data_IF_665834016976
#
_entry.id   IF_665834016976
#
_cell.length_a   1.000
_cell.length_b   1.000
_cell.length_c   1.000
_cell.angle_alpha   90.00
_cell.angle_beta   90.00
_cell.angle_gamma   90.00
#
_symmetry.space_group_name_H-M   'P 1'
#
loop_
_entity.id
_entity.type
_entity.pdbx_description
1 polymer ?
#
# COMPACT_ATOMS: atom_id res chain seq x y z
N UNK A 1 78.08 58.65 16.61
CA UNK A 1 77.42 58.33 16.74
C UNK A 1 76.92 59.27 16.02
N UNK A 2 75.74 58.98 14.89
CA UNK A 2 74.52 59.52 14.37
C UNK A 2 73.54 58.41 14.70
N UNK A 3 72.72 58.85 15.54
CA UNK A 3 71.45 58.35 15.44
C UNK A 3 70.47 58.77 14.29
N UNK A 4 69.79 58.13 14.08
CA UNK A 4 68.82 58.25 13.09
C UNK A 4 67.35 57.57 13.38
N UNK A 5 66.19 58.42 13.49
CA UNK A 5 64.96 58.48 13.72
C UNK A 5 64.42 57.81 12.44
N UNK A 6 63.57 56.92 12.28
CA UNK A 6 62.83 56.09 11.66
C UNK A 6 61.07 56.71 11.59
N UNK A 7 60.67 57.64 11.16
CA UNK A 7 59.04 57.68 11.71
C UNK A 7 58.10 56.65 11.08
N UNK A 8 57.32 56.34 12.09
CA UNK A 8 55.85 55.09 11.38
C UNK A 8 54.61 56.00 11.41
N UNK A 9 54.64 55.69 10.02
CA UNK A 9 53.21 56.09 9.50
C UNK A 9 52.09 54.76 9.82
N UNK A 10 51.22 55.72 10.20
CA UNK A 10 50.44 54.52 10.78
C UNK A 10 49.10 54.33 9.53
N UNK A 11 48.92 53.71 8.50
CA UNK A 11 48.11 53.38 7.25
C UNK A 11 46.92 52.80 7.98
N UNK A 12 45.59 53.46 8.24
CA UNK A 12 44.47 53.03 8.93
C UNK A 12 43.75 52.72 7.82
N UNK A 13 43.98 50.80 7.58
CA UNK A 13 43.32 50.29 6.31
C UNK A 13 41.68 49.72 7.51
N UNK A 14 40.61 50.51 6.62
CA UNK A 14 38.97 49.89 6.81
C UNK A 14 38.73 48.61 6.02
N UNK A 15 38.88 47.89 6.82
CA UNK A 15 38.62 46.35 6.06
C UNK A 15 36.70 46.46 5.90
N UNK A 16 36.87 46.76 4.60
CA UNK A 16 35.02 46.20 4.66
C UNK A 16 35.07 44.81 4.49
N UNK A 17 34.05 44.00 6.20
CA UNK A 17 33.84 42.27 5.66
C UNK A 17 32.45 42.70 4.87
N UNK A 18 32.53 41.94 3.67
CA UNK A 18 31.44 41.50 3.41
C UNK A 18 31.25 40.13 3.48
N UNK A 19 29.99 40.31 4.46
CA UNK A 19 29.18 39.04 4.82
C UNK A 19 29.06 38.31 3.16
N UNK A 20 29.60 37.24 3.26
CA UNK A 20 29.26 36.50 2.05
C UNK A 20 28.04 35.43 2.53
N UNK A 21 26.49 35.89 2.63
CA UNK A 21 25.28 34.86 2.90
C UNK A 21 25.99 33.71 2.09
N UNK A 22 26.03 32.50 2.78
CA UNK A 22 26.47 31.37 1.83
C UNK A 22 24.71 31.05 1.63
N UNK A 23 24.06 31.10 0.69
CA UNK A 23 22.88 30.66 0.13
C UNK A 23 23.21 28.98 0.46
N UNK A 24 22.86 28.24 1.60
CA UNK A 24 22.68 26.68 1.23
C UNK A 24 21.92 26.19 0.57
N UNK A 25 22.18 25.70 -0.59
CA UNK A 25 21.41 25.49 -1.54
C UNK A 25 20.80 23.64 -1.00
N UNK A 26 20.00 23.87 -0.54
CA UNK A 26 18.93 22.46 -0.84
C UNK A 26 19.59 21.55 -1.84
N UNK A 27 20.48 20.28 -1.46
CA UNK A 27 20.45 19.18 -2.29
C UNK A 27 19.27 18.78 -2.35
N UNK A 28 19.10 19.18 -4.11
CA UNK A 28 17.96 18.52 -4.46
C UNK A 28 17.94 16.70 -4.69
N UNK A 29 17.38 16.01 -4.26
CA UNK A 29 17.90 14.58 -4.26
C UNK A 29 17.95 14.14 -5.78
N UNK A 30 18.98 13.34 -5.66
CA UNK A 30 19.55 12.66 -7.24
C UNK A 30 18.22 12.38 -7.86
N UNK A 31 18.17 12.53 -9.57
CA UNK A 31 17.53 12.37 -10.22
C UNK A 31 16.56 10.43 -9.88
N UNK A 32 15.79 9.76 -9.97
CA UNK A 32 15.33 8.98 -9.84
C UNK A 32 15.91 7.90 -10.42
N UNK A 33 16.79 6.58 -10.11
CA UNK A 33 17.29 5.35 -11.10
C UNK A 33 16.30 5.19 -11.66
N UNK A 34 16.81 4.14 -12.50
CA UNK A 34 15.89 2.54 -13.63
C UNK A 34 15.39 1.91 -12.08
N UNK A 35 13.97 1.16 -12.44
CA UNK A 35 13.09 0.15 -11.66
C UNK A 35 14.67 -1.28 -11.48
N UNK A 36 14.51 -1.73 -10.35
CA UNK A 36 14.97 -2.98 -9.91
C UNK A 36 13.98 -3.92 -10.21
N UNK A 37 14.37 -4.81 -10.67
CA UNK A 37 13.78 -6.63 -11.39
C UNK A 37 13.68 -7.22 -10.15
N UNK A 38 12.62 -7.78 -9.32
CA UNK A 38 12.27 -8.65 -8.81
C UNK A 38 11.98 -10.05 -9.48
N UNK A 39 13.05 -10.92 -9.48
CA UNK A 39 12.85 -12.26 -10.77
C UNK A 39 12.27 -13.30 -9.86
N UNK A 40 10.79 -13.41 -10.27
CA UNK A 40 10.00 -14.85 -9.79
C UNK A 40 10.19 -15.71 -10.37
N UNK A 41 10.12 -17.09 -10.19
CA UNK A 41 9.78 -18.33 -10.36
C UNK A 41 8.77 -18.38 -11.31
N UNK A 42 8.75 -19.37 -12.30
CA UNK A 42 7.15 -19.69 -12.71
C UNK A 42 6.01 -20.25 -11.56
N UNK A 43 6.16 -20.63 -10.44
CA UNK A 43 5.70 -21.21 -9.19
C UNK A 43 5.60 -19.95 -8.91
N UNK A 44 6.36 -19.13 -8.37
CA UNK A 44 6.53 -18.13 -7.73
C UNK A 44 5.02 -16.69 -8.33
N UNK A 45 5.25 -16.41 -9.54
CA UNK A 45 4.49 -15.88 -10.38
C UNK A 45 2.59 -16.29 -10.65
N UNK A 46 2.54 -17.63 -10.27
CA UNK A 46 1.23 -18.33 -9.95
C UNK A 46 0.68 -17.86 -8.82
N UNK A 47 1.57 -18.29 -7.55
CA UNK A 47 1.00 -17.94 -6.58
C UNK A 47 0.64 -16.35 -6.31
N UNK A 48 0.88 -15.19 -6.87
CA UNK A 48 1.25 -13.75 -6.98
C UNK A 48 0.01 -13.60 -7.26
N UNK A 49 -0.57 -14.55 -8.84
CA UNK A 49 -1.62 -14.56 -9.99
C UNK A 49 -2.86 -14.90 -8.78
N UNK A 50 -2.27 -15.90 -8.37
CA UNK A 50 -3.44 -16.36 -7.32
C UNK A 50 -3.99 -15.60 -6.10
N UNK A 51 -3.22 -14.92 -5.75
CA UNK A 51 -3.11 -13.52 -4.48
C UNK A 51 -4.12 -12.57 -5.06
N UNK A 52 -3.71 -12.15 -6.33
CA UNK A 52 -3.97 -11.09 -7.48
C UNK A 52 -5.49 -11.32 -7.68
N UNK A 53 -5.85 -12.62 -7.99
CA UNK A 53 -7.18 -12.92 -7.99
C UNK A 53 -7.94 -13.03 -6.99
N UNK A 54 -7.52 -13.93 -5.72
CA UNK A 54 -8.06 -13.31 -4.48
C UNK A 54 -8.91 -12.34 -4.07
N UNK A 55 -8.02 -10.88 -4.19
CA UNK A 55 -7.98 -9.81 -3.94
C UNK A 55 -9.52 -9.25 -4.81
N UNK A 56 -9.50 -9.50 -6.01
CA UNK A 56 -10.39 -8.93 -6.74
C UNK A 56 -11.57 -9.43 -6.47
N UNK A 57 -11.43 -10.97 -5.66
CA UNK A 57 -13.04 -11.96 -5.40
C UNK A 57 -13.40 -11.07 -4.26
N UNK A 58 -12.26 -11.06 -3.69
CA UNK A 58 -12.75 -9.83 -2.16
C UNK A 58 -13.19 -8.56 -2.48
N UNK A 59 -12.72 -7.91 -3.42
CA UNK A 59 -13.21 -6.12 -3.48
C UNK A 59 -13.90 -5.57 -4.09
N UNK A 60 -14.60 -6.54 -5.16
CA UNK A 60 -15.48 -6.29 -6.09
C UNK A 60 -16.99 -6.28 -4.98
N UNK A 61 -16.99 -7.65 -4.54
CA UNK A 61 -18.07 -7.77 -3.84
C UNK A 61 -18.76 -6.33 -2.37
N UNK A 62 -17.15 -6.29 -2.06
CA UNK A 62 -17.01 -4.48 -0.88
C UNK A 62 -17.69 -3.73 -1.43
N UNK A 63 -17.01 -3.25 -2.32
CA UNK A 63 -17.51 -2.03 -3.89
C UNK A 63 -18.94 -2.09 -3.81
N UNK A 64 -19.22 -3.34 -4.51
CA UNK A 64 -21.05 -3.57 -4.85
C UNK A 64 -21.94 -3.41 -3.62
N UNK A 65 -21.74 -3.77 -2.36
CA UNK A 65 -22.26 -3.64 -1.31
C UNK A 65 -22.32 -1.94 -0.75
N UNK A 66 -20.86 -1.40 -0.71
CA UNK A 66 -21.24 0.01 -0.19
C UNK A 66 -21.89 0.90 -1.64
N UNK A 67 -21.93 0.71 -2.71
CA UNK A 67 -22.85 1.25 -3.61
C UNK A 67 -22.10 2.72 -3.99
N UNK A 68 -20.49 2.73 -4.14
CA UNK A 68 -19.34 3.91 -4.38
C UNK A 68 -20.14 5.26 -3.33
N UNK A 69 -20.66 4.77 -2.33
CA UNK A 69 -20.80 6.10 -1.06
C UNK A 69 -19.89 6.47 0.05
N UNK A 70 -18.45 5.39 0.41
CA UNK A 70 -17.70 5.33 0.65
C UNK A 70 -16.62 4.83 0.38
N UNK A 71 -15.56 5.84 1.43
CA UNK A 71 -14.00 5.60 0.58
C UNK A 71 -13.61 4.22 1.22
N UNK A 72 -12.99 3.04 0.59
CA UNK A 72 -12.72 1.79 1.03
C UNK A 72 -11.51 1.72 0.50
N UNK A 73 -10.89 0.94 1.22
CA UNK A 73 -9.35 0.14 1.22
C UNK A 73 -8.87 -1.03 1.69
N UNK A 74 -8.44 -1.88 0.56
CA UNK A 74 -7.86 -2.79 1.14
C UNK A 74 -6.29 -2.98 1.20
N UNK A 75 -5.57 -3.82 1.58
CA UNK A 75 -4.61 -4.49 1.18
C UNK A 75 -4.19 -5.74 1.09
N UNK A 76 -4.98 -6.30 -0.12
CA UNK A 76 -4.65 -7.82 -0.58
C UNK A 76 -3.43 -8.32 0.11
N UNK A 77 -2.22 -8.12 -0.27
CA UNK A 77 -0.38 -9.09 0.45
C UNK A 77 -1.11 -8.88 1.99
N UNK A 78 -1.09 -7.65 2.56
CA UNK A 78 -1.82 -8.15 3.94
C UNK A 78 -2.66 -9.02 4.39
N UNK A 79 -3.58 -9.13 3.40
CA UNK A 79 -4.76 -10.52 4.05
C UNK A 79 -4.50 -11.32 3.45
N UNK A 80 -3.84 -11.83 2.45
CA UNK A 80 -2.99 -13.15 2.11
C UNK A 80 -2.17 -13.46 2.57
N UNK A 81 -0.94 -12.42 3.41
CA UNK A 81 -0.12 -12.81 4.06
C UNK A 81 -0.75 -13.61 5.43
N UNK A 82 -1.64 -12.53 6.14
CA UNK A 82 -2.09 -13.34 7.41
C UNK A 82 -2.72 -14.50 7.51
N UNK A 83 -3.50 -14.66 6.40
CA UNK A 83 -4.46 -16.14 5.98
C UNK A 83 -3.25 -16.61 5.60
N UNK A 84 -2.19 -16.66 4.68
CA UNK A 84 -0.98 -17.64 4.47
C UNK A 84 -0.36 -18.13 5.76
N UNK A 85 -0.13 -17.68 6.55
CA UNK A 85 0.30 -17.77 8.11
C UNK A 85 -0.89 -19.08 8.82
N UNK A 86 -2.38 -17.98 8.54
CA UNK A 86 -3.13 -19.27 9.60
C UNK A 86 -3.29 -20.71 8.50
N UNK A 87 -2.84 -20.52 7.28
CA UNK A 87 -2.83 -21.44 6.39
C UNK A 87 -1.94 -22.76 7.00
N UNK A 88 -0.46 -22.68 7.33
CA UNK A 88 0.27 -23.52 7.96
C UNK A 88 0.42 -24.21 8.84
N UNK A 89 -1.34 -23.86 9.86
CA UNK A 89 -1.47 -24.34 11.03
C UNK A 89 -2.89 -25.06 10.73
N UNK A 90 -3.15 -25.12 9.40
CA UNK A 90 -4.99 -25.43 9.04
C UNK A 90 -4.13 -26.90 8.38
N UNK A 91 -5.74 -28.01 8.78
CA UNK A 91 -5.32 -29.67 8.23
C UNK A 91 -6.62 -29.76 7.83
N UNK A 92 -6.55 -30.84 7.16
CA UNK A 92 -7.94 -31.70 6.34
C UNK A 92 -8.84 -30.71 5.86
N UNK A 93 -10.36 -30.96 5.87
CA UNK A 93 -11.12 -30.03 4.66
C UNK A 93 -10.71 -28.11 4.96
N UNK A 94 -10.33 -27.96 6.56
CA UNK A 94 -10.17 -26.47 6.85
C UNK A 94 -8.75 -26.14 5.72
N UNK A 95 -7.75 -26.71 5.50
CA UNK A 95 -6.80 -26.34 5.04
C UNK A 95 -7.37 -26.29 3.15
N UNK A 96 -7.93 -26.86 3.22
CA UNK A 96 -8.61 -27.69 1.82
C UNK A 96 -9.26 -26.26 1.33
N UNK A 97 -9.99 -25.74 1.98
CA UNK A 97 -11.03 -24.58 1.92
C UNK A 97 -10.30 -23.34 2.24
N UNK A 98 -9.81 -23.24 2.97
CA UNK A 98 -8.55 -22.41 3.56
C UNK A 98 -8.12 -21.40 1.76
N UNK A 99 -7.42 -22.67 1.23
CA UNK A 99 -6.15 -22.84 0.27
C UNK A 99 -7.42 -22.86 -1.11
N UNK A 100 -8.46 -23.31 -1.08
CA UNK A 100 -9.15 -22.70 -2.28
C UNK A 100 -9.71 -21.45 -2.57
N UNK A 101 -9.95 -20.91 -1.57
CA UNK A 101 -10.77 -19.37 -1.15
C UNK A 101 -9.71 -18.25 -1.05
N UNK A 102 -8.01 -18.82 -1.00
CA UNK A 102 -7.22 -18.00 -1.49
C UNK A 102 -6.71 -18.35 -2.70
N UNK A 103 -7.62 -18.57 -3.52
CA UNK A 103 -7.18 -19.28 -5.54
C UNK A 103 -6.00 -20.01 -5.40
N UNK A 104 -5.14 -20.75 -4.13
CA UNK A 104 -3.84 -21.44 -3.92
C UNK A 104 -4.12 -22.99 -4.97
N UNK A 105 -5.34 -23.25 -5.01
CA UNK A 105 -5.00 -24.47 -5.52
C UNK A 105 -4.58 -25.44 -6.82
N UNK A 106 -4.12 -26.18 -6.33
CA UNK A 106 -2.31 -27.47 -7.16
C UNK A 106 -1.23 -26.69 -6.90
N UNK A 107 -1.65 -25.64 -5.58
CA UNK A 107 -0.10 -24.55 -4.90
C UNK A 107 0.26 -26.15 -3.92
N UNK A 108 1.43 -26.12 -3.48
CA UNK A 108 1.68 -26.87 -2.34
C UNK A 108 2.11 -25.76 -1.45
N UNK A 109 2.16 -25.61 0.00
CA UNK A 109 1.78 -24.66 1.26
C UNK A 109 3.46 -24.25 0.98
N UNK A 110 4.69 -25.04 0.58
CA UNK A 110 5.99 -24.45 0.71
C UNK A 110 6.24 -23.72 -0.78
N UNK A 111 5.66 -23.82 -1.73
CA UNK A 111 5.61 -22.74 -2.69
C UNK A 111 5.03 -21.65 -2.88
N UNK A 112 3.97 -21.66 -1.66
CA UNK A 112 3.63 -20.62 -1.09
C UNK A 112 4.06 -19.73 -0.34
N UNK A 113 5.08 -20.52 0.39
CA UNK A 113 5.54 -19.89 2.00
C UNK A 113 6.89 -19.71 1.10
N UNK A 114 7.82 -20.08 0.27
CA UNK A 114 8.93 -19.20 -0.53
C UNK A 114 8.51 -18.36 -0.92
N UNK A 115 7.24 -18.17 -2.01
CA UNK A 115 7.00 -17.07 -2.35
C UNK A 115 6.42 -15.74 -1.60
N UNK A 116 6.28 -15.81 -0.23
CA UNK A 116 5.90 -14.46 0.51
C UNK A 116 7.39 -14.42 1.22
N UNK A 117 8.25 -15.47 1.63
CA UNK A 117 9.73 -14.90 1.83
C UNK A 117 10.01 -14.03 1.19
N UNK A 118 10.08 -14.47 -0.43
CA UNK A 118 10.97 -13.57 -1.24
C UNK A 118 10.01 -12.03 -1.47
N UNK A 119 8.84 -12.51 -2.04
CA UNK A 119 8.37 -10.74 -2.01
C UNK A 119 8.82 -10.01 -0.60
N UNK A 120 8.51 -10.83 0.83
CA UNK A 120 9.23 -9.82 1.96
C UNK A 120 10.20 -9.31 1.81
N UNK A 121 11.34 -10.54 1.43
CA UNK A 121 12.67 -9.61 1.66
C UNK A 121 13.04 -8.89 0.02
N UNK A 122 12.47 -9.07 -1.04
CA UNK A 122 13.07 -8.46 -1.90
C UNK A 122 12.24 -7.09 -2.24
N UNK A 123 10.48 -7.17 -2.05
CA UNK A 123 9.94 -5.92 -2.20
C UNK A 123 10.26 -4.00 -1.32
N UNK A 124 10.77 -5.21 -0.15
CA UNK A 124 10.85 -3.37 1.14
C UNK A 124 11.93 -3.05 1.00
N UNK A 125 13.56 -3.64 0.12
CA UNK A 125 14.45 -2.50 -0.31
C UNK A 125 14.83 -2.65 -1.24
N UNK A 126 13.94 -2.91 -2.23
CA UNK A 126 13.88 -2.34 -3.98
C UNK A 126 13.58 -0.86 -4.43
N UNK A 127 13.50 -0.80 -4.11
CA UNK A 127 12.88 1.04 -4.28
C UNK A 127 13.59 2.05 -2.89
N UNK A 128 14.86 2.65 -2.95
CA UNK A 128 15.21 3.87 -1.82
C UNK A 128 14.10 5.00 -1.46
N UNK A 129 13.37 5.55 -2.71
CA UNK A 129 12.95 6.57 -2.01
C UNK A 129 11.39 5.89 -1.71
N UNK A 130 11.30 5.00 -2.13
CA UNK A 130 9.59 4.10 -1.28
C UNK A 130 10.14 3.47 0.08
N UNK A 131 9.22 3.55 0.94
CA UNK A 131 9.43 2.94 2.82
C UNK A 131 8.22 2.18 2.56
N UNK A 132 8.30 1.14 2.25
CA UNK A 132 7.33 -0.43 2.68
C UNK A 132 8.11 -1.22 3.89
N UNK A 133 7.12 -1.22 5.02
CA UNK A 133 7.51 -2.15 5.66
C UNK A 133 6.58 -2.97 5.79
N UNK A 134 6.78 -4.36 6.62
CA UNK A 134 5.65 -5.56 6.40
C UNK A 134 6.41 -6.17 7.87
N UNK A 135 5.44 -6.13 8.52
CA UNK A 135 5.44 -6.61 9.91
C UNK A 135 4.36 -7.89 9.97
N UNK A 136 4.84 -8.96 10.30
CA UNK A 136 3.99 -10.01 10.77
C UNK A 136 4.52 -10.72 12.65
N UNK A 137 3.20 -10.67 13.53
CA UNK A 137 3.63 -10.97 14.63
C UNK A 137 2.38 -12.36 14.50
N UNK A 138 2.30 -13.15 15.93
CA UNK A 138 1.86 -14.36 16.23
C UNK A 138 1.98 -14.27 18.02
N UNK A 139 0.91 -13.62 18.22
CA UNK A 139 0.37 -13.13 19.45
C UNK A 139 0.05 -14.85 20.67
N UNK A 140 0.61 -15.28 21.02
CA UNK A 140 0.28 -16.77 21.74
C UNK A 140 -0.48 -16.58 22.91
N UNK A 141 -1.97 -16.94 23.68
CA UNK A 141 -2.54 -16.82 24.57
C UNK A 141 -1.61 -17.79 25.90
N UNK A 142 -0.91 -17.57 26.68
CA UNK A 142 0.15 -18.02 27.47
C UNK A 142 -0.06 -19.27 27.85
N UNK A 143 -1.84 -20.08 27.88
CA UNK A 143 -2.02 -21.35 28.37
C UNK A 143 -2.16 -22.29 27.45
N UNK A 144 -1.98 -21.41 26.22
CA UNK A 144 -1.97 -22.22 24.86
C UNK A 144 -0.66 -23.13 24.62
N UNK A 145 -0.34 -24.27 24.43
CA UNK A 145 0.58 -24.89 23.99
C UNK A 145 0.45 -25.03 22.52
N UNK A 146 1.16 -23.96 21.54
CA UNK A 146 1.90 -24.37 20.15
C UNK A 146 3.04 -25.09 19.90
N UNK A 147 2.41 -25.73 18.56
CA UNK A 147 3.25 -26.40 17.71
C UNK A 147 4.87 -25.70 17.42
N UNK A 148 5.95 -25.93 18.03
CA UNK A 148 7.17 -25.23 17.37
C UNK A 148 7.32 -25.34 16.07
N UNK A 149 7.18 -26.11 15.03
CA UNK A 149 7.16 -26.33 13.83
C UNK A 149 6.11 -25.18 13.41
N UNK A 150 5.11 -25.19 13.55
CA UNK A 150 4.27 -23.69 13.47
C UNK A 150 4.82 -22.55 13.36
N UNK A 151 5.27 -22.28 14.66
CA UNK A 151 6.25 -21.15 15.10
C UNK A 151 7.07 -21.02 14.34
N UNK A 152 8.20 -22.01 13.98
CA UNK A 152 9.42 -21.91 13.05
C UNK A 152 9.07 -21.31 11.57
N UNK A 153 7.92 -22.17 10.82
CA UNK A 153 7.33 -21.78 9.92
C UNK A 153 6.99 -19.96 9.42
N UNK A 154 6.49 -20.13 10.61
CA UNK A 154 5.93 -17.81 10.47
C UNK A 154 7.22 -17.54 11.02
N UNK A 155 8.35 -17.64 11.30
CA UNK A 155 9.18 -16.84 11.71
C UNK A 155 10.44 -17.37 10.22
N UNK A 156 10.38 -18.40 9.66
CA UNK A 156 10.84 -18.36 8.19
C UNK A 156 10.49 -17.98 7.06
N UNK A 157 9.50 -17.96 6.99
CA UNK A 157 8.85 -17.68 5.93
C UNK A 157 7.97 -16.47 5.72
N UNK A 158 7.41 -15.85 7.47
CA UNK A 158 6.68 -14.60 7.11
C UNK A 158 7.43 -13.57 8.03
N UNK A 159 8.61 -14.46 8.25
CA UNK A 159 9.64 -12.73 9.09
C UNK A 159 8.47 -12.28 10.56
N UNK A 160 8.07 -13.46 10.95
CA UNK A 160 7.06 -13.28 12.19
C UNK A 160 7.63 -13.01 13.46
N UNK A 161 7.66 -12.17 14.41
CA UNK A 161 7.62 -12.05 15.50
C UNK A 161 6.80 -13.23 16.23
N UNK A 162 6.74 -13.96 17.32
CA UNK A 162 5.99 -14.71 18.08
C UNK A 162 6.32 -14.28 19.64
N UNK A 163 4.95 -14.27 20.39
CA UNK A 163 4.90 -13.49 21.32
C UNK A 163 4.23 -13.82 22.14
N UNK A 164 3.84 -14.38 23.60
CA UNK A 164 3.10 -14.38 24.36
C UNK A 164 2.31 -13.18 24.69
N UNK A 165 1.13 -13.78 24.76
CA UNK A 165 -0.13 -12.40 26.01
C UNK A 165 -0.80 -13.67 26.56
N UNK A 166 -1.20 -12.78 27.77
CA UNK A 166 -2.66 -12.71 28.23
C UNK A 166 -3.47 -11.93 28.19
N UNK A 167 -4.38 -12.81 27.52
CA UNK A 167 -5.40 -12.19 27.11
C UNK A 167 -6.72 -11.64 28.65
N UNK A 168 -6.34 -12.22 29.72
CA UNK A 168 -7.36 -11.84 30.63
C UNK A 168 -6.67 -10.13 31.33
N UNK A 169 -5.34 -9.98 30.87
CA UNK A 169 -4.59 -9.13 31.67
C UNK A 169 -4.90 -7.61 30.82
N UNK A 170 -5.71 -6.66 31.37
CA UNK A 170 -6.58 -5.66 31.60
C UNK A 170 -5.59 -4.74 30.29
N UNK A 171 -4.10 -4.61 30.24
CA UNK A 171 -3.40 -4.15 29.26
C UNK A 171 -3.05 -4.79 27.86
N UNK A 172 -3.41 -5.93 28.14
CA UNK A 172 -3.22 -6.52 27.02
C UNK A 172 -3.77 -6.28 24.94
N UNK A 173 -4.37 -5.59 25.29
CA UNK A 173 -5.09 -4.42 24.21
C UNK A 173 -4.53 -3.59 23.81
N UNK A 174 -4.00 -2.83 25.12
CA UNK A 174 -2.85 -1.24 24.71
C UNK A 174 -1.72 -1.71 24.18
N UNK A 175 -1.12 -3.28 24.68
CA UNK A 175 0.19 -3.80 24.28
C UNK A 175 0.02 -3.91 22.98
N UNK A 176 -1.02 -5.12 22.51
CA UNK A 176 -1.05 -5.30 20.78
C UNK A 176 -1.23 -3.88 19.73
N UNK A 177 -2.04 -3.30 20.45
CA UNK A 177 -2.14 -1.75 19.79
C UNK A 177 -1.14 -1.03 19.63
N UNK A 178 0.15 -0.79 20.73
CA UNK A 178 1.28 -0.11 20.85
C UNK A 178 1.98 -1.37 19.58
N UNK A 179 2.39 -2.21 19.69
CA UNK A 179 2.79 -3.00 18.71
C UNK A 179 2.61 -2.52 17.17
N UNK A 180 1.26 -2.86 16.93
CA UNK A 180 0.56 -2.02 15.66
C UNK A 180 0.94 -0.95 15.19
N UNK A 181 0.47 0.16 16.49
CA UNK A 181 1.20 1.99 15.72
C UNK A 181 2.26 1.80 15.39
N UNK A 182 3.44 1.19 16.76
CA UNK A 182 4.56 1.52 16.47
C UNK A 182 5.41 0.48 14.94
N UNK A 183 4.46 -0.12 14.17
CA UNK A 183 4.97 -0.83 13.00
C UNK A 183 4.22 -0.44 11.86
N UNK A 184 3.24 0.86 12.12
CA UNK A 184 2.83 1.60 10.87
C UNK A 184 2.86 3.32 11.40
N UNK A 185 4.21 3.30 12.43
CA UNK A 185 4.35 4.93 12.30
C UNK A 185 3.23 5.95 12.89
N UNK A 186 2.27 4.90 13.46
CA UNK A 186 1.06 5.67 14.25
C UNK A 186 0.16 6.19 13.18
N UNK A 187 0.05 5.69 12.31
CA UNK A 187 -1.02 5.59 11.48
C UNK A 187 -2.13 4.53 11.06
N UNK A 188 -2.27 3.39 12.05
CA UNK A 188 -2.78 2.54 12.25
C UNK A 188 -3.07 2.22 13.78
N UNK A 189 -4.37 3.27 15.01
CA UNK A 189 -4.40 3.32 15.64
C UNK A 189 -5.42 2.78 16.50
N UNK A 190 -5.60 1.84 17.50
CA UNK A 190 -7.10 1.42 17.66
C UNK A 190 -7.59 0.32 17.42
N UNK A 191 -6.71 -0.66 16.70
CA UNK A 191 -7.25 -1.42 15.64
C UNK A 191 -8.08 -2.54 16.43
N UNK A 192 -7.33 -2.57 17.80
CA UNK A 192 -8.60 -3.60 18.84
C UNK A 192 -8.95 -2.93 20.08
N UNK A 193 -10.21 -2.91 19.99
CA UNK A 193 -11.26 -2.27 21.42
C UNK A 193 -11.04 -3.23 22.53
N UNK A 194 -10.76 -4.44 22.66
CA UNK A 194 -11.22 -5.63 22.98
C UNK A 194 -10.74 -7.00 22.50
N UNK A 195 -10.29 -7.80 23.33
CA UNK A 195 -9.62 -9.07 23.33
C UNK A 195 -11.16 -10.09 24.36
N UNK A 196 -11.07 -11.21 23.43
CA UNK A 196 -11.85 -12.21 23.59
C UNK A 196 -10.99 -13.05 24.80
N UNK A 197 -11.75 -13.53 25.95
CA UNK A 197 -11.10 -14.46 27.22
C UNK A 197 -10.83 -15.58 26.45
N UNK A 198 -11.73 -15.90 25.72
CA UNK A 198 -11.56 -17.32 24.87
C UNK A 198 -9.97 -17.11 23.66
N UNK A 199 -9.84 -16.44 23.85
CA UNK A 199 -8.73 -15.89 22.45
C UNK A 199 -8.04 -16.88 22.74
N UNK A 200 -7.64 -17.87 21.64
CA UNK A 200 -5.95 -18.95 21.93
C UNK A 200 -4.90 -17.93 20.82
N UNK A 201 -5.01 -17.42 19.88
CA UNK A 201 -4.11 -17.00 18.96
C UNK A 201 -4.42 -15.97 18.54
N UNK A 202 -3.69 -14.99 18.21
CA UNK A 202 -3.73 -13.59 17.44
C UNK A 202 -2.82 -13.31 16.32
N UNK A 203 -3.34 -13.44 15.29
CA UNK A 203 -2.12 -13.14 14.08
C UNK A 203 -2.43 -11.33 13.47
N UNK A 204 -0.99 -11.00 13.75
CA UNK A 204 -1.23 -9.70 12.62
C UNK A 204 -0.29 -9.13 11.65
N UNK A 205 -0.98 -8.42 10.42
CA UNK A 205 0.03 -8.05 9.22
C UNK A 205 -0.21 -7.08 9.29
N UNK A 206 0.72 -6.02 9.50
CA UNK A 206 1.22 -4.75 9.19
C UNK A 206 1.68 -4.28 7.98
N UNK A 207 1.12 -3.55 6.92
CA UNK A 207 1.54 -2.77 6.25
C UNK A 207 1.84 -1.46 6.06
N UNK A 208 2.66 -0.77 6.01
CA UNK A 208 3.28 0.66 5.80
C UNK A 208 3.59 1.12 4.49
N UNK A 209 3.20 1.86 4.23
CA UNK A 209 3.86 2.77 2.38
C UNK A 209 4.19 3.71 2.80
N UNK A 210 4.72 4.17 1.99
CA UNK A 210 5.11 5.53 1.95
C UNK A 210 6.19 5.60 0.52
N UNK A 211 5.52 6.15 -0.26
CA UNK A 211 6.32 6.30 -1.49
C UNK A 211 5.98 8.27 -2.31
N UNK A 212 7.39 8.36 -2.23
CA UNK A 212 6.92 9.87 -3.11
C UNK A 212 6.82 9.64 -4.54
N UNK A 213 6.25 10.55 -5.20
CA UNK A 213 5.96 10.64 -6.98
C UNK A 213 7.35 10.79 -7.40
N UNK A 214 7.55 9.74 -8.21
CA UNK A 214 8.79 9.93 -9.67
C UNK A 214 9.03 11.03 -9.95
N UNK A 215 7.96 12.00 -10.48
CA UNK A 215 7.58 13.27 -10.70
C UNK A 215 6.93 13.91 -9.78
N UNK A 216 7.20 14.79 -8.70
CA UNK A 216 6.08 14.93 -7.72
C UNK A 216 5.18 16.29 -8.55
N UNK A 217 3.88 16.33 -7.97
CA UNK A 217 3.34 17.85 -8.25
C UNK A 217 3.90 19.00 -7.99
N UNK A 218 3.40 20.17 -8.44
CA UNK A 218 3.71 21.29 -7.80
C UNK A 218 2.44 22.04 -6.84
N UNK A 219 3.02 21.97 -5.93
CA UNK A 219 2.39 22.88 -4.65
C UNK A 219 1.40 23.97 -5.43
N UNK A 220 2.19 24.79 -6.22
CA UNK A 220 1.82 25.81 -6.57
C UNK A 220 0.40 25.64 -7.36
N UNK A 221 0.64 24.54 -8.13
CA UNK A 221 -0.42 24.43 -9.25
C UNK A 221 -1.70 23.48 -8.58
N UNK A 222 -1.32 23.26 -7.32
CA UNK A 222 -2.87 22.57 -6.45
C UNK A 222 -3.45 23.99 -6.67
N UNK A 223 -4.90 23.94 -6.82
CA UNK A 223 -6.24 24.63 -6.43
C UNK A 223 -6.97 23.83 -6.21
N UNK A 224 -8.35 24.63 -5.75
CA UNK A 224 -9.52 24.27 -4.85
C UNK A 224 -10.61 24.13 -6.30
N UNK A 225 -10.93 22.74 -6.94
CA UNK A 225 -11.83 22.35 -7.70
C UNK A 225 -13.46 21.53 -7.70
N UNK A 226 -14.09 21.40 -8.02
CA UNK A 226 -15.05 20.52 -8.06
C UNK A 226 -14.52 19.44 -8.13
N UNK A 227 -15.15 18.37 -7.32
CA UNK A 227 -15.51 17.21 -6.92
C UNK A 227 -16.53 16.11 -7.31
N UNK A 228 -17.31 15.71 -8.25
CA UNK A 228 -18.63 15.27 -7.92
C UNK A 228 -18.74 14.44 -7.27
N UNK A 229 -19.18 14.03 -6.05
CA UNK A 229 -19.57 12.58 -5.48
C UNK A 229 -20.74 12.12 -6.42
N UNK A 230 -21.55 13.25 -6.70
CA UNK A 230 -22.95 12.41 -7.53
C UNK A 230 -23.17 13.16 -8.08
N UNK A 231 -23.94 12.59 -9.68
CA UNK A 231 -24.17 13.75 -10.64
C UNK A 231 -25.10 14.90 -9.88
N UNK A 232 -24.84 15.97 -10.15
CA UNK A 232 -25.72 17.31 -9.60
C UNK A 232 -24.79 17.75 -8.44
N UNK A 233 -24.17 16.92 -7.06
CA UNK A 233 -23.39 17.30 -5.81
C UNK A 233 -22.26 17.12 -6.21
N UNK A 234 -21.06 18.50 -5.97
CA UNK A 234 -19.75 18.06 -6.08
C UNK A 234 -19.40 19.25 -4.38
N UNK A 235 -18.14 19.24 -4.01
CA UNK A 235 -17.48 19.67 -3.25
C UNK A 235 -16.28 20.05 -3.91
N UNK A 236 -15.64 20.96 -3.04
CA UNK A 236 -14.24 21.68 -3.46
C UNK A 236 -13.44 21.07 -2.96
N UNK A 237 -11.96 20.43 -3.29
CA UNK A 237 -11.01 19.71 -3.07
C UNK A 237 -9.96 20.22 -3.28
N UNK A 238 -8.89 20.00 -2.75
CA UNK A 238 -7.14 20.25 -3.34
C UNK A 238 -6.84 19.65 -4.87
N UNK A 239 -6.95 20.01 -5.39
CA UNK A 239 -6.90 19.16 -6.99
C UNK A 239 -5.16 19.51 -7.57
N UNK A 240 -4.22 18.18 -6.82
CA UNK A 240 -3.31 18.70 -7.93
C UNK A 240 -3.21 18.68 -9.73
N UNK A 241 -2.40 19.39 -9.64
CA UNK A 241 -2.27 19.30 -11.77
C UNK A 241 -0.64 18.81 -11.62
N UNK A 242 -0.39 18.30 -12.83
CA UNK A 242 0.76 18.07 -13.69
C UNK A 242 0.48 17.35 -15.27
N UNK A 243 1.32 18.86 -15.84
CA UNK A 243 1.82 17.44 -17.60
C UNK A 243 2.87 17.03 -17.62
N UNK A 244 3.23 15.70 -17.59
CA UNK A 244 3.76 15.08 -17.92
C UNK A 244 3.18 13.63 -18.55
N UNK A 245 4.45 12.76 -18.97
CA UNK A 245 4.79 11.34 -19.78
C UNK A 245 4.06 10.45 -19.08
N UNK A 246 2.70 9.43 -18.76
CA UNK A 246 1.89 8.51 -17.88
C UNK A 246 1.71 7.33 -18.59
N UNK A 247 1.89 6.62 -18.17
CA UNK A 247 0.97 5.75 -19.72
C UNK A 247 -0.30 5.32 -19.09
N UNK A 248 -0.75 5.37 -20.14
CA UNK A 248 -2.97 5.56 -20.14
C UNK A 248 -2.68 3.89 -21.10
N UNK A 249 -4.25 4.03 -20.68
CA UNK A 249 -4.61 2.91 -21.28
C UNK A 249 -6.60 2.92 -21.25
N UNK A 250 -7.09 2.41 -21.90
CA UNK A 250 -8.47 2.56 -21.88
C UNK A 250 -8.87 1.05 -21.69
N UNK A 251 -10.48 1.08 -20.95
CA UNK A 251 -10.84 -0.18 -20.95
C UNK A 251 -12.70 0.27 -21.53
N UNK A 252 -13.56 -0.59 -21.94
CA UNK A 252 -15.12 -0.54 -22.02
C UNK A 252 -15.63 0.55 -20.99
N UNK A 253 -14.93 0.84 -19.75
CA UNK A 253 -15.91 1.39 -18.60
C UNK A 253 -14.90 2.60 -17.76
N UNK A 254 -13.55 2.17 -18.18
CA UNK A 254 -12.82 3.34 -17.38
C UNK A 254 -11.49 3.90 -18.61
N UNK A 255 -11.02 4.76 -17.56
CA UNK A 255 -9.31 5.28 -18.16
C UNK A 255 -8.72 4.56 -17.46
N UNK A 256 -7.22 3.96 -17.27
CA UNK A 256 -6.26 3.94 -16.72
C UNK A 256 -5.14 4.48 -16.92
N UNK A 257 -4.67 5.32 -15.74
CA UNK A 257 -3.53 5.92 -15.60
C UNK A 257 -2.68 5.37 -14.68
N UNK A 258 -1.14 5.25 -15.07
CA UNK A 258 -0.22 4.72 -14.25
C UNK A 258 0.49 5.76 -13.97
N UNK A 259 0.57 6.34 -12.53
CA UNK A 259 1.39 7.29 -11.69
C UNK A 259 2.97 6.14 -10.42
N UNK A 260 4.19 6.46 -11.89
CA UNK A 260 5.47 5.56 -10.68
C UNK A 260 5.67 6.68 -9.52
N UNK A 261 6.25 5.17 -8.71
CA UNK A 261 6.61 6.19 -6.97
C UNK A 261 7.94 6.05 -7.25
N UNK A 262 9.00 7.02 -6.77
CA UNK A 262 10.16 6.33 -6.57
C UNK A 262 11.50 6.41 -8.19
N UNK A 263 11.86 5.18 -7.80
CA UNK A 263 12.49 4.70 -9.13
C UNK A 263 12.08 3.62 -10.09
N UNK A 264 10.75 3.74 -9.83
CA UNK A 264 9.12 3.16 -10.58
C UNK A 264 8.98 1.16 -10.11
N UNK A 265 9.86 1.13 -9.36
CA UNK A 265 9.59 0.09 -8.55
C UNK A 265 8.22 -0.66 -8.28
N UNK A 266 7.37 0.75 -7.46
CA UNK A 266 6.00 0.96 -6.97
C UNK A 266 5.43 1.87 -8.16
N UNK A 267 4.08 1.47 -8.39
CA UNK A 267 2.61 2.56 -9.19
C UNK A 267 1.51 2.54 -8.34
N UNK A 268 1.07 4.04 -8.48
CA UNK A 268 -0.49 3.93 -8.27
C UNK A 268 -1.09 3.90 -9.11
N UNK A 269 -1.73 2.63 -9.67
CA UNK A 269 -2.79 2.92 -11.06
C UNK A 269 -4.20 3.11 -10.62
N UNK A 270 -4.39 4.66 -11.66
CA UNK A 270 -6.03 4.88 -11.34
C UNK A 270 -6.43 4.48 -12.36
N UNK A 271 -8.23 4.08 -11.64
CA UNK A 271 -9.15 3.80 -12.87
C UNK A 271 -10.52 4.44 -12.61
N UNK A 272 -10.40 5.44 -13.55
CA UNK A 272 -11.23 6.33 -13.51
C UNK A 272 -12.35 6.56 -14.13
N UNK A 273 -13.75 5.65 -13.99
CA UNK A 273 -14.84 5.34 -14.51
C UNK A 273 -15.24 6.42 -15.77
N UNK A 274 -15.72 5.96 -16.80
CA UNK A 274 -15.81 6.68 -17.76
C UNK A 274 -17.44 7.64 -16.70
N UNK A 275 -17.58 8.88 -18.08
CA UNK A 275 -18.55 9.32 -17.48
C UNK A 275 -20.09 8.38 -17.47
N UNK A 276 -21.17 8.82 -16.72
CA UNK A 276 -22.68 7.72 -15.91
C UNK A 276 -22.07 6.64 -15.74
N UNK A 277 -20.79 5.96 -15.52
CA UNK A 277 -20.14 4.74 -15.28
C UNK A 277 -19.90 4.73 -13.64
N UNK A 278 -20.46 3.85 -12.96
CA UNK A 278 -20.29 3.62 -11.71
C UNK A 278 -19.26 2.87 -11.18
N UNK A 279 -17.93 3.18 -10.19
CA UNK A 279 -17.07 2.47 -9.65
C UNK A 279 -17.56 0.93 -9.25
N UNK A 280 -18.28 0.77 -9.02
CA UNK A 280 -18.99 -0.61 -8.79
C UNK A 280 -19.36 -1.67 -10.33
N UNK A 281 -19.51 -0.72 -11.19
CA UNK A 281 -19.55 -1.26 -12.73
C UNK A 281 -18.47 -1.22 -13.20
N UNK A 282 -17.34 -0.27 -13.07
CA UNK A 282 -15.97 -0.57 -13.24
C UNK A 282 -15.29 -1.69 -12.42
N UNK A 283 -15.70 -1.51 -11.00
CA UNK A 283 -15.17 -2.80 -10.33
C UNK A 283 -15.40 -4.34 -10.87
N UNK A 284 -16.87 -4.35 -11.50
CA UNK A 284 -16.98 -5.69 -11.78
C UNK A 284 -16.11 -5.97 -13.46
N UNK A 285 -15.43 -5.31 -13.65
CA UNK A 285 -14.72 -5.90 -14.86
C UNK A 285 -12.67 -6.04 -14.11
N UNK A 286 -13.04 -5.95 -13.07
CA UNK A 286 -11.55 -6.48 -12.30
C UNK A 286 -11.19 -8.23 -12.67
N UNK A 287 -11.12 -8.22 -13.27
CA UNK A 287 -10.36 -9.86 -13.42
C UNK A 287 -8.88 -9.97 -13.78
N UNK A 288 -8.33 -11.21 -13.28
CA UNK A 288 -7.12 -11.59 -13.94
C UNK A 288 -6.87 -11.21 -14.84
N UNK A 289 -7.51 -12.05 -15.97
CA UNK A 289 -7.63 -11.52 -17.57
C UNK A 289 -7.13 -10.22 -17.81
N UNK A 290 -8.39 -8.82 -17.75
CA UNK A 290 -8.12 -7.67 -17.86
C UNK A 290 -7.72 -6.89 -17.20
N UNK A 291 -7.04 -7.15 -16.23
CA UNK A 291 -5.73 -6.98 -15.30
C UNK A 291 -4.06 -6.82 -16.01
N UNK A 292 -4.49 -8.07 -16.38
CA UNK A 292 -3.14 -8.91 -17.10
C UNK A 292 -3.05 -7.74 -18.66
N UNK A 293 -4.03 -7.66 -19.50
CA UNK A 293 -4.54 -6.92 -20.41
C UNK A 293 -3.78 -5.47 -20.54
N UNK A 294 -4.72 -4.85 -19.29
CA UNK A 294 -4.38 -3.62 -19.35
C UNK A 294 -2.88 -2.86 -18.62
N UNK A 295 -2.40 -4.10 -18.00
CA UNK A 295 -0.80 -3.54 -17.30
C UNK A 295 0.25 -3.57 -18.79
N UNK A 296 0.08 -5.04 -19.48
CA UNK A 296 0.41 -5.05 -20.49
C UNK A 296 0.42 -3.57 -21.98
N UNK A 297 -1.06 -2.91 -21.67
CA UNK A 297 -0.78 -1.85 -22.56
C UNK A 297 -0.25 -0.43 -21.75
N UNK A 298 -0.52 -0.33 -20.45
CA UNK A 298 0.27 0.45 -19.46
C UNK A 298 2.03 0.48 -20.02
N UNK A 299 2.30 -1.17 -20.10
CA UNK A 299 3.87 -0.98 -20.25
C UNK A 299 4.37 -0.66 -21.31
N UNK A 300 2.95 -0.58 -22.24
CA UNK A 300 3.72 -0.25 -23.83
C UNK A 300 4.44 0.61 -24.28
N UNK A 301 3.85 2.19 -23.15
CA UNK A 301 4.85 3.40 -23.34
C UNK A 301 3.53 4.39 -22.75
N UNK A 302 4.21 5.90 -22.66
CA UNK A 302 3.75 6.73 -22.62
C UNK A 302 3.31 7.82 -23.64
N UNK A 303 2.37 8.64 -22.63
CA UNK A 303 1.58 9.97 -23.95
C UNK A 303 2.00 11.02 -22.93
N UNK A 304 2.15 12.53 -23.30
CA UNK A 304 1.73 13.54 -22.74
C UNK A 304 0.26 13.63 -22.33
N UNK A 305 0.14 13.85 -21.20
CA UNK A 305 -1.21 14.12 -20.40
C UNK A 305 -1.16 15.56 -19.19
N UNK A 306 -2.01 16.09 -19.62
CA UNK A 306 -2.54 17.00 -18.45
C UNK A 306 -3.50 16.47 -17.37
N UNK A 307 -2.85 16.30 -16.15
CA UNK A 307 -3.32 15.55 -14.85
C UNK A 307 -3.85 16.21 -14.08
N UNK A 308 -5.08 15.89 -13.51
CA UNK A 308 -5.67 16.64 -12.20
C UNK A 308 -5.93 15.09 -11.61
N UNK A 309 -5.32 15.36 -10.13
CA UNK A 309 -5.49 14.62 -9.29
C UNK A 309 -6.02 14.63 -7.78
N UNK A 310 -7.25 14.57 -7.22
CA UNK A 310 -6.84 15.28 -5.78
C UNK A 310 -6.51 15.09 -4.74
N UNK A 311 -6.12 15.32 -3.98
CA UNK A 311 -5.81 15.25 -2.61
C UNK A 311 -6.74 14.26 -2.06
N UNK A 312 -6.24 13.16 -1.09
CA UNK A 312 -7.28 11.95 -0.02
C UNK A 312 -6.26 11.55 0.83
N UNK A 313 -7.29 11.66 1.64
CA UNK A 313 -6.74 11.16 3.10
C UNK A 313 -7.55 10.59 4.27
N UNK A 314 -7.50 8.77 4.34
CA UNK A 314 -8.45 8.32 4.87
C UNK A 314 -8.37 7.07 5.16
N UNK A 315 -8.74 6.63 6.38
CA UNK A 315 -8.92 5.38 7.16
C UNK A 315 -9.74 4.38 6.98
N UNK A 316 -9.79 3.01 6.52
CA UNK A 316 -10.94 2.19 6.70
C UNK A 316 -10.54 0.80 7.25
N UNK A 317 -11.74 0.43 8.12
CA UNK A 317 -11.53 -0.70 8.92
C UNK A 317 -12.58 -1.87 8.36
N UNK A 318 -12.49 -2.79 8.36
CA UNK A 318 -13.38 -3.90 8.24
C UNK A 318 -12.97 -5.30 8.74
N UNK A 319 -14.53 -5.72 9.38
CA UNK A 319 -14.13 -7.09 9.89
C UNK A 319 -14.72 -8.07 8.43
N UNK A 320 -13.56 -9.02 8.55
CA UNK A 320 -13.49 -9.70 6.72
C UNK A 320 -14.11 -11.38 7.27
N UNK A 321 -14.66 -12.01 8.18
CA UNK A 321 -15.01 -13.12 8.73
C UNK A 321 -16.07 -13.28 7.74
N UNK A 322 -17.18 -12.47 7.10
CA UNK A 322 -18.46 -12.69 6.74
C UNK A 322 -17.92 -12.63 4.94
N UNK A 323 -17.12 -11.76 4.78
CA UNK A 323 -16.27 -12.26 2.82
C UNK A 323 -15.35 -12.90 2.98
N UNK A 324 -15.04 -13.41 3.78
CA UNK A 324 -14.43 -14.47 3.65
C UNK A 324 -14.89 -16.17 3.77
N UNK A 325 -15.78 -16.12 4.43
CA UNK A 325 -17.23 -17.27 4.45
C UNK A 325 -17.74 -17.14 2.99
N UNK A 326 -17.85 -16.47 2.28
CA UNK A 326 -18.56 -15.98 1.53
C UNK A 326 -17.80 -16.34 0.20
N UNK A 327 -16.57 -16.48 0.15
CA UNK A 327 -15.02 -16.99 -0.80
C UNK A 327 -14.88 -18.08 -0.40
N UNK A 328 -15.55 -19.01 0.17
CA UNK A 328 -15.53 -20.63 0.73
C UNK A 328 -15.01 -21.15 1.87
N UNK A 329 -14.40 -19.79 2.74
CA UNK A 329 -13.37 -20.30 4.11
C UNK A 329 -14.44 -20.35 5.53
N UNK A 330 -16.13 -20.56 5.23
CA UNK A 330 -16.59 -20.76 6.17
C UNK A 330 -16.27 -22.06 7.34
N UNK A 331 -15.72 -22.63 7.15
CA UNK A 331 -15.52 -23.73 8.37
C UNK A 331 -14.34 -23.41 9.22
N UNK A 332 -13.87 -22.80 8.68
CA UNK A 332 -12.40 -21.84 9.14
C UNK A 332 -12.73 -21.20 10.74
N UNK A 333 -14.13 -20.62 10.71
CA UNK A 333 -14.66 -19.94 11.73
C UNK A 333 -15.63 -20.93 12.87
N UNK A 334 -15.55 -21.92 12.43
CA UNK A 334 -16.66 -22.82 13.46
C UNK A 334 -15.90 -23.78 14.10
N UNK A 335 -16.43 -24.57 14.56
CA UNK A 335 -16.27 -25.59 15.66
C UNK A 335 -15.64 -26.63 14.98
N UNK A 336 -15.72 -27.09 13.93
CA UNK A 336 -15.35 -27.76 12.83
C UNK A 336 -13.91 -27.70 12.31
N UNK A 337 -13.47 -26.78 12.80
CA UNK A 337 -12.21 -25.73 11.79
C UNK A 337 -10.61 -26.99 12.60
N UNK A 338 -10.24 -27.19 11.79
CA UNK A 338 -8.98 -28.32 11.68
C UNK A 338 -7.86 -27.48 11.90
N UNK A 339 -7.12 -26.80 13.13
CA UNK A 339 -6.17 -25.85 13.05
C UNK A 339 -5.04 -27.12 14.33
N UNK A 340 -5.36 -28.37 13.73
CA UNK A 340 -3.96 -29.36 14.74
C UNK A 340 -2.37 -29.36 13.89
N UNK A 341 -1.98 -28.45 13.13
CA UNK A 341 -0.60 -28.31 12.64
C UNK A 341 -0.40 -26.86 13.58
N UNK A 342 -1.32 -25.99 14.35
CA UNK A 342 -0.87 -25.52 15.13
C UNK A 342 -0.72 -25.79 16.86
N UNK A 343 -1.79 -26.45 17.34
CA UNK A 343 -1.98 -27.39 18.25
C UNK A 343 -2.60 -28.18 18.73
N UNK A 344 -2.59 -29.76 19.83
CA UNK A 344 -3.59 -30.33 20.02
C UNK A 344 -5.08 -29.68 21.07
N UNK A 345 -5.23 -28.97 20.50
CA UNK A 345 -6.53 -28.04 21.49
C UNK A 345 -7.45 -27.79 20.38
N UNK A 346 -8.44 -28.22 20.38
CA UNK A 346 -10.20 -27.14 19.23
C UNK A 346 -9.53 -26.03 19.54
N UNK A 347 -9.48 -25.10 18.61
CA UNK A 347 -9.41 -23.71 17.70
C UNK A 347 -10.18 -23.57 16.55
N UNK A 348 -10.50 -21.91 16.84
CA UNK A 348 -11.42 -21.54 15.31
C UNK A 348 -10.61 -20.00 14.95
N UNK A 349 -10.51 -19.58 13.89
CA UNK A 349 -10.38 -18.10 13.84
C UNK A 349 -11.93 -17.73 14.45
N UNK A 350 -11.40 -16.77 15.59
CA UNK A 350 -12.97 -15.94 15.94
C UNK A 350 -13.46 -14.67 14.95
N UNK A 351 -11.97 -14.08 14.92
CA UNK A 351 -12.17 -12.71 13.72
C UNK A 351 -10.67 -12.65 12.57
N UNK A 352 -11.15 -11.90 11.99
CA UNK A 352 -10.30 -11.18 10.86
C UNK A 352 -10.40 -9.60 10.62
N UNK A 353 -9.80 -9.05 11.24
CA UNK A 353 -9.74 -7.40 11.34
C UNK A 353 -8.57 -7.06 10.52
N UNK A 354 -9.43 -6.24 9.48
CA UNK A 354 -8.45 -5.38 8.62
C UNK A 354 -8.57 -3.59 8.98
N UNK A 355 -7.55 -2.99 8.90
CA UNK A 355 -7.32 -1.22 9.00
C UNK A 355 -6.56 -1.39 7.98
N UNK A 356 -6.69 -0.12 7.42
CA UNK A 356 -5.27 0.42 6.26
C UNK A 356 -5.84 1.72 6.50
N UNK A 357 -4.69 3.02 6.48
CA UNK A 357 -4.82 4.36 5.93
C UNK A 357 -3.86 4.44 4.80
N UNK A 358 -4.15 5.84 4.10
CA UNK A 358 -3.63 6.43 3.15
C UNK A 358 -3.71 7.76 3.59
N UNK A 359 -2.55 8.33 2.83
CA UNK A 359 -2.56 10.26 2.24
C UNK A 359 -1.90 10.03 1.23
N UNK A 360 -2.38 10.82 0.20
CA UNK A 360 -1.82 10.88 -0.89
C UNK A 360 -1.96 12.73 -1.28
N UNK A 361 -1.07 13.01 -1.55
CA UNK A 361 -0.44 14.79 -1.75
C UNK A 361 0.60 14.50 -2.87
N UNK A 362 0.79 16.14 -3.00
CA UNK A 362 1.86 16.34 -4.01
C UNK A 362 3.24 15.68 -4.63
N UNK A 363 3.37 15.43 -3.09
CA UNK A 363 4.93 14.45 -2.94
C UNK A 363 5.02 13.56 -2.96
N UNK A 364 3.60 12.41 -3.04
CA UNK A 364 3.20 10.80 -3.12
C UNK A 364 2.05 10.39 -2.28
N UNK A 365 2.53 9.53 -1.64
CA UNK A 365 1.33 8.79 -0.06
C UNK A 365 2.40 8.95 0.58
N UNK A 366 2.24 9.57 2.02
CA UNK A 366 2.89 10.04 2.58
C UNK A 366 4.30 10.91 3.01
N UNK A 367 4.67 12.21 2.12
CA UNK A 367 5.88 12.83 2.17
C UNK A 367 5.74 14.34 2.48
N UNK A 368 6.81 14.60 3.04
CA UNK A 368 7.05 16.10 3.22
C UNK A 368 7.89 16.54 2.90
N UNK A 369 8.54 17.29 1.71
CA UNK A 369 9.13 18.51 1.12
C UNK A 369 8.99 18.88 -0.38
N UNK A 370 9.57 19.99 -0.54
CA UNK A 370 8.91 20.72 -1.55
C UNK A 370 10.20 21.18 -2.60
N UNK A 371 10.27 20.92 -4.03
CA UNK A 371 11.03 20.55 -5.35
C UNK A 371 10.70 21.99 -6.10
N UNK A 372 10.79 22.53 -6.55
CA UNK A 372 10.69 23.42 -7.66
C UNK A 372 11.33 23.32 -8.99
N UNK A 373 10.66 23.07 -10.24
CA UNK A 373 11.02 22.70 -11.35
C UNK A 373 10.38 23.77 -12.46
N UNK A 374 11.05 24.54 -13.14
CA UNK A 374 10.81 25.14 -14.11
C UNK A 374 10.65 24.91 -15.36
N UNK A 375 9.50 25.06 -16.14
CA UNK A 375 9.41 24.80 -17.39
C UNK A 375 9.16 25.89 -18.73
N UNK A 376 9.68 24.98 -19.77
CA UNK A 376 9.47 26.27 -20.98
C UNK A 376 8.67 25.75 -21.81
N UNK A 377 7.90 26.73 -22.72
CA UNK A 377 6.91 26.08 -23.45
C UNK A 377 7.57 26.06 -24.83
N UNK A 378 7.07 25.04 -25.42
CA UNK A 378 6.97 24.61 -27.20
C UNK A 378 6.41 24.03 -27.47
N UNK A 379 5.59 24.30 -28.51
CA UNK A 379 4.31 24.07 -29.32
C UNK A 379 3.29 23.02 -29.04
N UNK A 380 2.10 23.55 -29.35
CA UNK A 380 0.84 22.92 -28.75
C UNK A 380 0.90 21.29 -29.58
N UNK A 381 1.07 20.35 -28.57
CA UNK A 381 0.34 18.77 -28.79
C UNK A 381 -0.42 18.77 -28.89
N UNK A 382 -1.70 17.76 -29.27
CA UNK A 382 -2.54 17.48 -28.96
C UNK A 382 -2.77 16.59 -27.10
N UNK A 383 -2.55 17.11 -26.24
CA UNK A 383 -2.23 16.73 -24.93
C UNK A 383 -3.24 15.78 -24.06
N UNK A 384 -3.34 14.90 -23.89
CA UNK A 384 -4.66 14.39 -23.31
C UNK A 384 -5.05 14.37 -21.95
N UNK A 385 -5.91 15.16 -21.44
CA UNK A 385 -6.65 15.52 -20.57
C UNK A 385 -7.40 14.64 -19.58
N UNK A 386 -6.51 14.25 -18.48
CA UNK A 386 -7.40 13.18 -17.77
C UNK A 386 -8.04 14.10 -16.11
N UNK A 387 -9.02 14.19 -15.73
CA UNK A 387 -9.90 14.87 -14.60
C UNK A 387 -10.22 14.00 -13.99
N UNK A 388 -9.54 13.70 -12.81
CA UNK A 388 -9.94 12.77 -11.71
C UNK A 388 -10.82 13.21 -10.54
N UNK A 389 -11.70 14.27 -11.14
CA UNK A 389 -13.19 14.84 -10.54
C UNK A 389 -14.28 14.19 -10.13
N UNK A 390 -14.52 12.63 -9.78
CA UNK A 390 -15.97 12.06 -9.53
C UNK A 390 -14.95 10.58 -9.19
N UNK A 391 -15.90 10.16 -8.60
CA UNK A 391 -15.28 8.63 -7.71
C UNK A 391 -14.48 7.67 -8.34
N UNK A 392 -13.65 7.47 -7.76
CA UNK A 392 -12.25 6.68 -8.55
C UNK A 392 -12.11 5.28 -7.75
N UNK A 393 -11.43 4.47 -8.71
CA UNK A 393 -10.48 3.09 -8.28
C UNK A 393 -9.08 3.44 -7.75
N UNK A 394 -8.17 2.82 -7.39
CA UNK A 394 -6.60 3.29 -7.50
C UNK A 394 -6.16 1.73 -6.76
N UNK A 395 -5.08 1.36 -7.39
CA UNK A 395 -4.15 -0.01 -7.20
C UNK A 395 -2.86 0.43 -6.54
N UNK A 396 -2.64 0.32 -5.92
CA UNK A 396 -0.85 0.66 -5.30
C UNK A 396 0.04 -1.27 -5.82
N UNK A 397 1.04 -1.20 -6.56
CA UNK A 397 1.59 -2.37 -7.11
C UNK A 397 3.19 -2.22 -7.19
N UNK A 398 3.53 -3.68 -6.70
CA UNK A 398 4.80 -3.64 -7.54
C UNK A 398 4.71 -4.51 -8.98
N UNK A 399 5.93 -3.28 -9.49
CA UNK A 399 5.78 -3.32 -11.30
C UNK A 399 6.15 -4.66 -11.50
N UNK A 400 7.15 -5.26 -11.14
CA UNK A 400 7.68 -6.25 -11.50
C UNK A 400 7.52 -7.31 -11.15
N UNK A 401 6.94 -7.62 -10.34
CA UNK A 401 6.46 -9.03 -9.87
C UNK A 401 4.70 -9.14 -9.89
N UNK A 402 4.16 -7.78 -10.10
CA UNK A 402 3.16 -7.55 -10.17
C UNK A 402 1.82 -7.71 -9.52
N UNK A 403 2.17 -7.65 -8.01
CA UNK A 403 1.81 -8.09 -6.70
C UNK A 403 0.89 -6.63 -6.37
N UNK A 404 0.12 -6.96 -6.07
CA UNK A 404 -0.90 -5.69 -5.85
C UNK A 404 -0.67 -5.70 -4.25
N UNK A 405 -0.35 -3.96 -3.61
CA UNK A 405 -0.20 -3.94 -1.97
C UNK A 405 -1.20 -3.82 -1.35
N UNK A 406 -1.72 -2.58 -2.06
CA UNK A 406 -3.48 -1.90 -1.64
C UNK A 406 -4.02 -1.64 -3.30
N UNK A 407 -5.05 -1.82 -2.82
CA UNK A 407 -6.52 -1.66 -3.72
C UNK A 407 -7.67 -0.51 -2.87
N UNK A 408 -8.23 0.55 -3.83
CA UNK A 408 -9.39 1.34 -2.89
C UNK A 408 -10.04 1.62 -3.74
N UNK A 409 -10.94 2.72 -3.23
CA UNK A 409 -12.11 3.07 -3.76
C UNK A 409 -11.67 4.69 -3.14
N UNK A 410 -11.87 5.79 -3.77
CA UNK A 410 -12.27 7.30 -3.47
C UNK A 410 -13.36 7.85 -4.15
N UNK A 411 -14.71 7.90 -2.88
CA UNK A 411 -15.28 8.64 -3.09
C UNK A 411 -15.83 9.74 -2.78
N UNK A 412 -15.01 10.20 -1.92
CA UNK A 412 -15.47 11.55 -1.30
C UNK A 412 -13.44 11.69 -1.13
N UNK A 413 -13.23 12.51 -1.23
CA UNK A 413 -11.42 12.76 -1.15
C UNK A 413 -11.22 14.05 0.06
N UNK A 414 -12.26 14.43 0.74
CA UNK A 414 -11.88 14.93 1.85
C UNK A 414 -12.07 14.44 3.11
#
# INVERSE_FOLDING_TARGET
MKKNLISLALILTAGFTTSITSCERTKSDPPPGDPVQINLTLKQKEVVESANKFAFDLFVPVIAEKKGAENIMISPFSVTSALSMTLNGAAGETFEAMKSALRYDGKTIEEINETYLKLMKDMVPVDTRVIMEIANSVWVEKRLTVKQSYIDALKKYYLAEARSIDVTDPKAVDIVNGWIEEKTHDKIQDMLSELSPDLAMLLINAVYFKGKWRNEFDKDDTQDKPFYITPGSSVQVPMMFQNEKFAVTQSQNATLIELPYGQGNYSMVVMLPNEGVSTAAAAATLTPENWSLWMSYLAAGTTEVDLSLPRFKYEYKRELKDDLTALGMGIAFTDFADFSNISDQDMLISRVLHQTFIETNEEGTEAAAATVVEMELTSIPMTTVINVNRPFLYFIRETSTGTIVFMGQVADPR
#
